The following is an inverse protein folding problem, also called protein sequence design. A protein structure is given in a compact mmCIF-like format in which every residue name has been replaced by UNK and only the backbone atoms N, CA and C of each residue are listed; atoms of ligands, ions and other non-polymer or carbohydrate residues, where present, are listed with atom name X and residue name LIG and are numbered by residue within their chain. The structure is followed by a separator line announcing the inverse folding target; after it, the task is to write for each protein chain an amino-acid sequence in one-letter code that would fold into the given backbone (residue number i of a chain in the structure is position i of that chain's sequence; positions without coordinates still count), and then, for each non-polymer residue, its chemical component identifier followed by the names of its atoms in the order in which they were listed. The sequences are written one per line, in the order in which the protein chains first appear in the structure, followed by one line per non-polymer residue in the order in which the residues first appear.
data_IF_775040723560
#
_entry.id   IF_775040723560
#
_cell.length_a   1.000
_cell.length_b   1.000
_cell.length_c   1.000
_cell.angle_alpha   90.00
_cell.angle_beta   90.00
_cell.angle_gamma   90.00
#
_symmetry.space_group_name_H-M   'P 1'
#
loop_
_entity.id
_entity.type
_entity.pdbx_description
1 polymer ?
#
# COMPACT_ATOMS: atom_id res chain seq x y z
N UNK A 1 4.76 23.26 15.61
CA UNK A 1 5.10 21.51 15.02
C UNK A 1 4.25 21.07 15.09
N UNK A 2 4.44 19.80 13.35
CA UNK A 2 3.43 19.67 12.31
C UNK A 2 3.00 18.60 13.14
N UNK A 3 1.58 18.30 13.27
CA UNK A 3 1.17 17.81 14.06
C UNK A 3 0.85 16.10 13.29
N UNK A 4 1.35 16.15 12.00
CA UNK A 4 0.49 15.26 10.86
C UNK A 4 1.96 14.04 10.34
N UNK A 5 2.77 14.56 11.76
CA UNK A 5 3.91 13.32 11.64
C UNK A 5 3.66 11.69 12.58
N UNK A 6 3.26 10.65 12.19
CA UNK A 6 2.72 9.56 13.10
C UNK A 6 4.12 8.39 12.80
N UNK A 7 4.20 7.48 14.08
CA UNK A 7 4.96 6.26 14.17
C UNK A 7 4.31 5.30 13.03
N UNK A 8 4.57 4.07 12.19
CA UNK A 8 4.09 3.25 11.74
C UNK A 8 4.10 1.91 12.46
N UNK A 9 2.73 1.48 12.99
CA UNK A 9 2.80 0.26 14.42
C UNK A 9 3.71 -1.06 13.53
N UNK A 10 3.48 -1.20 12.27
CA UNK A 10 4.03 -2.56 11.67
C UNK A 10 5.72 -2.09 11.38
N UNK A 11 6.31 -0.41 11.25
CA UNK A 11 7.92 -0.96 10.74
C UNK A 11 8.32 0.29 11.47
N UNK A 12 7.30 0.83 12.35
CA UNK A 12 8.12 1.84 13.56
C UNK A 12 8.81 3.08 12.98
N UNK A 13 8.65 3.44 11.67
CA UNK A 13 9.21 4.61 11.15
C UNK A 13 7.96 5.93 10.96
N UNK A 14 8.68 6.96 11.17
CA UNK A 14 7.96 8.36 11.01
C UNK A 14 7.47 8.17 9.77
N UNK A 15 6.82 8.96 9.39
CA UNK A 15 5.91 9.10 8.26
C UNK A 15 4.73 10.11 8.15
N UNK A 16 4.23 10.51 7.49
CA UNK A 16 3.53 12.10 7.03
C UNK A 16 1.78 11.15 6.60
N UNK A 17 0.87 11.03 7.89
CA UNK A 17 -0.37 10.32 7.68
C UNK A 17 -1.47 10.75 6.23
N UNK A 18 -0.84 11.61 6.15
CA UNK A 18 -1.75 12.46 4.78
C UNK A 18 -1.20 11.80 3.36
N UNK A 19 -0.17 11.57 3.54
CA UNK A 19 0.66 10.82 1.88
C UNK A 19 1.09 9.50 2.05
N UNK A 20 0.02 8.63 3.29
CA UNK A 20 0.37 7.49 3.56
C UNK A 20 -0.56 6.86 2.52
N UNK A 21 -0.39 5.43 1.44
CA UNK A 21 -0.75 5.06 0.37
C UNK A 21 -1.64 3.36 0.96
N UNK A 22 -2.01 3.42 2.52
CA UNK A 22 -2.72 2.91 3.21
C UNK A 22 -4.25 3.17 3.04
N UNK A 23 -5.10 2.23 2.82
CA UNK A 23 -6.49 2.42 2.11
C UNK A 23 -7.78 2.93 3.39
N UNK A 24 -6.82 2.31 4.70
CA UNK A 24 -8.29 2.28 5.59
C UNK A 24 -7.63 3.09 6.48
N UNK A 25 -6.38 2.51 7.02
CA UNK A 25 -5.86 3.02 8.04
C UNK A 25 -4.49 3.83 8.13
N UNK A 26 -4.43 4.62 7.52
CA UNK A 26 -3.48 5.93 7.70
C UNK A 26 -2.87 6.53 8.22
N UNK A 27 -3.75 6.82 9.43
CA UNK A 27 -3.07 6.93 10.57
C UNK A 27 -2.46 6.09 11.38
N UNK A 28 -2.18 4.77 11.15
CA UNK A 28 -1.69 4.06 11.78
C UNK A 28 -0.52 2.99 10.85
N UNK A 29 -0.83 3.02 9.92
CA UNK A 29 0.27 2.34 8.65
C UNK A 29 1.25 3.45 7.58
N UNK A 30 2.39 3.61 7.54
CA UNK A 30 2.79 4.44 6.40
C UNK A 30 2.45 3.52 5.20
N UNK A 31 2.01 2.81 4.83
CA UNK A 31 1.52 2.36 3.67
C UNK A 31 0.72 0.62 3.55
N UNK A 32 0.48 0.91 2.39
CA UNK A 32 -1.05 -0.82 1.93
C UNK A 32 -0.29 -1.70 2.63
N UNK A 33 1.39 -2.35 2.29
CA UNK A 33 1.64 -3.17 2.95
C UNK A 33 1.76 -3.15 3.89
N UNK A 34 2.05 -2.42 4.93
CA UNK A 34 2.15 -2.35 6.72
C UNK A 34 0.85 -2.92 7.08
N UNK A 35 -0.31 -2.28 6.18
CA UNK A 35 -1.99 -2.73 6.72
C UNK A 35 -1.92 -4.01 6.37
N UNK A 36 -2.08 -4.67 5.51
CA UNK A 36 -2.14 -6.12 4.79
C UNK A 36 -1.21 -6.99 5.61
N UNK A 37 0.02 -6.37 5.76
CA UNK A 37 0.85 -7.61 6.56
C UNK A 37 0.30 -7.61 8.33
N UNK A 38 -0.29 -6.57 8.76
CA UNK A 38 -0.95 -6.95 10.36
C UNK A 38 -2.17 -7.12 10.21
N UNK A 39 -3.32 -6.49 9.16
CA UNK A 39 -4.32 -7.24 9.18
C UNK A 39 -4.73 -8.71 7.90
N UNK A 40 -3.75 -9.39 7.61
CA UNK A 40 -3.30 -10.46 6.75
C UNK A 40 -3.77 -10.56 5.80
N UNK A 41 -3.29 -10.96 4.60
CA UNK A 41 -3.55 -11.29 3.29
C UNK A 41 -2.89 -12.65 2.77
N UNK A 42 -3.51 -12.94 1.93
CA UNK A 42 -3.33 -14.12 1.06
C UNK A 42 -2.21 -13.73 -0.07
N UNK A 43 -1.20 -14.59 -0.45
CA UNK A 43 -0.56 -14.59 -1.67
C UNK A 43 -0.78 -14.24 -3.07
N UNK A 44 -2.47 -14.72 -3.03
CA UNK A 44 -3.06 -14.64 -4.15
C UNK A 44 -3.35 -12.85 -4.13
N UNK A 45 -3.96 -12.54 -2.80
CA UNK A 45 -3.95 -11.18 -2.73
C UNK A 45 -3.20 -10.12 -3.53
N UNK A 46 -1.71 -10.52 -2.59
CA UNK A 46 -0.45 -9.50 -3.36
C UNK A 46 -0.24 -10.07 -4.38
N UNK A 47 -0.08 -10.93 -5.58
CA UNK A 47 0.15 -10.96 -6.55
C UNK A 47 -0.95 -10.35 -7.76
N UNK A 48 -2.10 -10.31 -7.41
CA UNK A 48 -3.07 -9.76 -8.14
C UNK A 48 -3.32 -8.46 -8.07
N UNK A 49 -2.78 -7.77 -7.49
CA UNK A 49 -3.02 -6.19 -6.57
C UNK A 49 -2.28 -5.18 -8.14
N UNK A 50 -1.19 -5.76 -8.76
CA UNK A 50 -0.90 -5.27 -10.40
C UNK A 50 -0.10 -6.08 -11.18
N UNK A 51 -1.18 -6.08 -12.68
CA UNK A 51 -0.45 -6.14 -13.35
C UNK A 51 0.17 -5.51 -14.62
N UNK A 52 1.23 -5.64 -14.30
CA UNK A 52 2.56 -5.31 -15.14
C UNK A 52 2.49 -5.24 -16.46
N UNK A 53 1.90 -4.69 -17.73
CA UNK A 53 2.08 -5.56 -19.12
C UNK A 53 2.90 -3.97 -19.46
N UNK A 54 4.05 -4.89 -20.30
CA UNK A 54 4.97 -3.68 -20.89
C UNK A 54 4.11 -3.50 -22.08
N UNK A 55 3.95 -1.87 -22.40
CA UNK A 55 3.69 -0.85 -23.09
C UNK A 55 2.93 -2.05 -24.79
N UNK A 56 4.07 -2.47 -25.06
CA UNK A 56 3.63 -2.90 -26.96
C UNK A 56 2.88 -4.32 -26.52
N UNK A 57 2.51 -4.62 -25.51
CA UNK A 57 1.77 -5.66 -25.09
C UNK A 57 -0.25 -5.31 -24.58
N UNK A 58 -0.11 -4.03 -24.25
CA UNK A 58 -1.35 -3.70 -24.06
C UNK A 58 -2.86 -4.15 -24.39
N UNK A 59 -2.39 -3.73 -26.13
CA UNK A 59 -3.37 -4.29 -26.75
C UNK A 59 -3.94 -5.77 -26.44
N UNK A 60 -3.22 -6.59 -25.75
CA UNK A 60 -3.65 -8.21 -25.67
C UNK A 60 -4.34 -7.94 -24.48
N UNK A 61 -4.80 -7.12 -23.33
CA UNK A 61 -5.51 -6.63 -22.55
C UNK A 61 -6.91 -5.99 -22.71
N UNK A 62 -6.94 -5.42 -23.98
CA UNK A 62 -8.01 -4.52 -24.76
C UNK A 62 -9.37 -5.69 -24.63
N UNK A 63 -10.00 -6.87 -23.98
CA UNK A 63 -10.75 -7.80 -24.51
C UNK A 63 -11.94 -7.30 -23.69
#
# INVERSE_FOLDING_TARGET
MQQHIRICQHCGTPYDWRRSPSAFLKMTYCGSLCEKADLGFTIETLLRDFEYVRGEWRALLAA
#
